data_IF_803862314028
#
_entry.id   IF_803862314028
#
_cell.length_a   1.000
_cell.length_b   1.000
_cell.length_c   1.000
_cell.angle_alpha   90.00
_cell.angle_beta   90.00
_cell.angle_gamma   90.00
#
_symmetry.space_group_name_H-M   'P 1'
#
loop_
_entity.id
_entity.type
_entity.pdbx_description
1 polymer ?
#
# COMPACT_ATOMS: atom_id res chain seq x y z
N UNK A 1 23.99 6.85 5.50
CA UNK A 1 23.26 6.92 4.16
C UNK A 1 24.03 5.92 3.28
N UNK A 2 22.64 5.63 2.51
CA UNK A 2 22.87 4.61 1.28
C UNK A 2 24.10 4.83 1.09
N UNK A 3 25.44 4.27 0.30
CA UNK A 3 26.43 4.39 -0.63
C UNK A 3 26.08 4.18 -2.24
N UNK A 4 25.23 3.42 -2.39
CA UNK A 4 24.98 3.78 -3.56
C UNK A 4 23.69 4.70 -4.12
N UNK A 5 23.91 5.31 -5.32
CA UNK A 5 23.26 6.15 -6.14
C UNK A 5 22.00 5.63 -6.68
N UNK A 6 21.19 6.00 -5.81
CA UNK A 6 20.06 5.13 -6.48
C UNK A 6 19.45 6.21 -8.03
N UNK A 7 19.67 5.34 -8.98
CA UNK A 7 18.76 6.39 -10.01
C UNK A 7 16.90 5.72 -10.19
N UNK A 8 16.44 6.58 -9.01
CA UNK A 8 15.04 6.63 -8.71
C UNK A 8 14.06 6.55 -9.86
N UNK A 9 14.56 7.48 -10.76
CA UNK A 9 13.67 7.76 -12.12
C UNK A 9 13.31 6.13 -12.65
N UNK A 10 14.72 5.41 -12.78
CA UNK A 10 14.65 4.08 -13.40
C UNK A 10 13.74 2.80 -12.72
N UNK A 11 12.99 3.52 -11.47
CA UNK A 11 11.94 2.42 -10.66
C UNK A 11 11.01 2.11 -11.79
N UNK A 12 10.35 0.72 -11.26
CA UNK A 12 9.15 0.41 -12.46
C UNK A 12 8.13 0.84 -11.20
N UNK A 13 7.72 1.90 -11.65
CA UNK A 13 6.72 2.83 -11.14
C UNK A 13 5.73 2.06 -10.35
N UNK A 14 5.08 1.25 -10.90
CA UNK A 14 3.48 0.04 -10.57
C UNK A 14 3.98 -0.58 -9.40
N UNK A 15 5.34 -1.37 -9.62
CA UNK A 15 5.63 -1.86 -8.20
C UNK A 15 5.92 -1.23 -7.19
N UNK A 16 6.89 -0.18 -7.14
CA UNK A 16 7.18 0.76 -6.04
C UNK A 16 5.77 1.44 -5.88
N UNK A 17 5.14 1.48 -6.00
CA UNK A 17 3.74 2.79 -5.88
C UNK A 17 2.63 1.18 -5.04
N UNK A 18 2.78 -0.02 -5.68
CA UNK A 18 1.84 -0.99 -4.88
C UNK A 18 3.06 -1.18 -3.89
N UNK A 19 4.10 -1.24 -3.57
CA UNK A 19 4.99 -1.51 -2.51
C UNK A 19 4.85 -0.34 -1.46
N UNK A 20 4.73 0.64 -1.44
CA UNK A 20 4.22 1.87 -1.24
C UNK A 20 3.51 2.23 -0.51
N UNK A 21 1.89 1.72 -0.98
CA UNK A 21 0.72 1.69 -0.80
C UNK A 21 0.57 0.32 0.73
N UNK A 22 1.23 -0.62 0.01
CA UNK A 22 1.20 -1.91 1.01
C UNK A 22 2.01 -1.71 2.38
N UNK A 23 3.25 -0.65 2.31
CA UNK A 23 4.01 -0.35 3.08
C UNK A 23 3.69 0.57 4.01
N UNK A 24 3.14 1.68 3.70
CA UNK A 24 2.32 2.36 4.35
C UNK A 24 1.27 1.92 5.62
N UNK A 25 0.40 1.14 5.08
CA UNK A 25 -0.74 0.05 5.68
C UNK A 25 0.09 -0.76 7.20
N UNK A 26 0.43 -1.68 6.36
CA UNK A 26 0.23 -3.10 6.96
C UNK A 26 1.61 -3.11 6.82
N UNK A 27 2.93 -2.17 6.48
CA UNK A 27 4.61 -2.95 6.57
C UNK A 27 4.73 -1.65 7.44
N UNK A 28 6.42 -2.67 8.04
CA UNK A 28 6.91 -2.13 9.00
C UNK A 28 8.20 -2.88 8.53
N UNK A 29 9.47 -1.91 8.41
CA UNK A 29 10.56 -1.72 8.30
C UNK A 29 11.72 -2.14 9.67
N UNK A 30 12.12 -3.50 9.91
CA UNK A 30 13.01 -3.55 10.94
C UNK A 30 14.40 -3.66 10.95
N UNK A 31 15.58 -3.29 11.94
CA UNK A 31 16.82 -2.74 11.70
C UNK A 31 17.06 -4.29 12.43
N UNK A 32 17.93 -4.94 11.98
CA UNK A 32 19.05 -5.92 12.37
C UNK A 32 20.08 -5.88 12.29
N UNK A 33 21.28 -7.13 13.19
CA UNK A 33 22.43 -6.41 13.14
C UNK A 33 23.74 -5.92 11.54
N UNK A 34 22.89 -6.46 10.66
CA UNK A 34 23.84 -6.79 9.02
C UNK A 34 22.86 -6.24 8.14
N UNK A 35 21.44 -6.28 8.21
CA UNK A 35 20.60 -5.74 7.40
C UNK A 35 19.25 -5.26 7.90
N UNK A 36 18.52 -4.72 6.71
CA UNK A 36 16.95 -4.08 7.01
C UNK A 36 16.02 -5.35 6.90
N UNK A 37 15.29 -5.36 7.48
CA UNK A 37 13.83 -6.30 6.85
C UNK A 37 12.66 -5.31 6.83
N UNK A 38 12.17 -5.55 5.14
CA UNK A 38 10.88 -5.03 4.90
C UNK A 38 9.83 -6.10 5.30
N UNK A 39 8.49 -5.82 6.02
CA UNK A 39 7.63 -6.90 6.11
C UNK A 39 6.20 -6.30 5.95
N UNK A 40 5.43 -7.04 5.46
CA UNK A 40 4.03 -6.89 5.19
C UNK A 40 3.33 -7.44 6.09
N UNK A 41 2.76 -7.71 6.45
CA UNK A 41 1.73 -8.87 6.69
C UNK A 41 0.18 -8.71 6.16
N UNK A 42 -0.02 -9.44 5.77
CA UNK A 42 -1.26 -9.65 4.68
C UNK A 42 -2.72 -10.99 5.56
N UNK A 43 -3.82 -10.98 5.12
CA UNK A 43 -4.60 -11.99 5.85
C UNK A 43 -4.60 -13.14 4.33
N UNK A 44 -4.60 -14.21 4.76
CA UNK A 44 -4.06 -16.30 3.99
C UNK A 44 -5.66 -16.08 3.32
N UNK A 45 -6.78 -15.31 3.73
CA UNK A 45 -7.84 -15.18 2.95
C UNK A 45 -7.72 -14.96 1.56
N UNK A 46 -6.78 -14.00 1.06
CA UNK A 46 -6.56 -13.20 -0.23
C UNK A 46 -5.20 -13.51 -0.89
N UNK A 47 -5.18 -15.45 -0.80
CA UNK A 47 -3.93 -15.55 -1.21
C UNK A 47 -3.03 -14.59 -2.73
N UNK A 48 -3.71 -14.35 -3.74
CA UNK A 48 -3.55 -13.66 -4.61
C UNK A 48 -3.22 -12.39 -4.39
N UNK A 49 -3.62 -11.88 -3.02
CA UNK A 49 -2.91 -10.18 -2.66
C UNK A 49 -1.48 -10.52 -2.38
N UNK A 50 -0.98 -11.69 -1.56
CA UNK A 50 -0.21 -12.20 -0.96
C UNK A 50 1.11 -12.14 -2.22
N UNK A 51 0.69 -12.95 -3.27
CA UNK A 51 1.34 -13.67 -4.42
C UNK A 51 1.70 -11.95 -5.14
N UNK A 52 0.77 -11.01 -4.98
CA UNK A 52 1.23 -9.91 -5.57
C UNK A 52 1.48 -8.93 -5.28
N UNK A 53 2.09 -8.45 -3.66
CA UNK A 53 3.01 -8.18 -2.91
C UNK A 53 4.32 -8.79 -2.97
N UNK A 54 4.57 -10.16 -2.99
CA UNK A 54 5.90 -10.93 -3.40
C UNK A 54 6.35 -10.16 -4.78
N UNK A 55 5.39 -10.72 -5.71
CA UNK A 55 5.72 -10.12 -6.98
C UNK A 55 6.25 -8.75 -7.27
N UNK A 56 5.72 -7.74 -7.00
CA UNK A 56 6.10 -6.34 -6.94
C UNK A 56 7.56 -5.92 -5.86
N UNK A 57 7.81 -6.69 -4.76
CA UNK A 57 8.92 -6.81 -3.95
C UNK A 57 10.15 -7.84 -4.75
N UNK A 58 9.51 -8.35 -5.28
CA UNK A 58 10.88 -9.34 -6.59
C UNK A 58 11.40 -7.89 -7.38
N UNK A 59 9.97 -7.85 -7.87
CA UNK A 59 10.74 -6.35 -9.44
C UNK A 59 11.35 -5.34 -8.72
N UNK A 60 10.68 -4.82 -7.52
CA UNK A 60 11.66 -3.54 -7.16
C UNK A 60 13.35 -4.24 -6.87
N UNK A 61 13.28 -5.11 -6.52
CA UNK A 61 14.89 -5.47 -5.73
C UNK A 61 15.32 -6.56 -6.48
N UNK A 62 15.53 -6.39 -7.57
CA UNK A 62 16.21 -7.12 -9.09
C UNK A 62 17.56 -7.94 -7.78
N UNK A 63 17.43 -9.76 -8.32
CA UNK A 63 18.04 -10.66 -8.12
C UNK A 63 18.01 -10.92 -6.11
N UNK A 64 16.97 -10.40 -6.03
CA UNK A 64 16.76 -10.94 -4.52
C UNK A 64 15.28 -11.55 -4.29
N UNK A 65 14.39 -12.35 -3.70
CA UNK A 65 13.60 -13.37 -3.45
C UNK A 65 12.51 -12.04 -2.32
N UNK A 66 11.41 -12.31 -2.34
CA UNK A 66 10.46 -11.85 -1.10
C UNK A 66 10.09 -13.73 -0.76
N UNK A 67 10.48 -13.58 0.70
CA UNK A 67 10.12 -14.70 1.39
C UNK A 67 8.90 -14.89 1.77
N UNK A 68 7.90 -15.93 1.92
CA UNK A 68 6.49 -15.42 2.43
C UNK A 68 6.42 -16.67 3.41
N UNK A 69 5.65 -16.41 4.98
CA UNK A 69 5.87 -16.90 6.05
C UNK A 69 4.22 -17.12 6.03
N UNK A 70 3.56 -17.97 5.96
CA UNK A 70 2.41 -18.53 6.39
C UNK A 70 2.29 -18.23 7.96
N UNK A 71 1.21 -18.33 8.67
CA UNK A 71 1.10 -18.00 10.02
C UNK A 71 0.09 -18.84 10.62
N UNK A 72 -0.26 -19.55 11.79
CA UNK A 72 -1.25 -20.47 12.16
C UNK A 72 -2.73 -19.19 12.61
N UNK A 73 -2.26 -18.21 12.76
CA UNK A 73 -3.25 -17.09 12.89
C UNK A 73 -4.20 -16.32 11.79
N UNK A 74 -4.02 -17.16 10.57
CA UNK A 74 -4.59 -17.06 9.55
C UNK A 74 -3.95 -15.86 8.87
N UNK A 75 -2.87 -15.19 9.25
CA UNK A 75 -1.54 -14.14 8.63
C UNK A 75 -0.58 -14.81 7.37
N UNK A 76 -0.24 -14.17 7.22
CA UNK A 76 1.08 -14.21 6.02
C UNK A 76 1.97 -12.76 5.99
N UNK A 77 3.36 -13.35 6.67
CA UNK A 77 4.46 -12.02 6.50
C UNK A 77 5.06 -12.05 5.14
N UNK A 78 4.69 -11.10 3.98
CA UNK A 78 5.78 -11.35 2.51
C UNK A 78 6.88 -10.43 2.88
N UNK A 79 8.17 -10.71 3.34
CA UNK A 79 9.26 -10.00 3.77
C UNK A 79 10.67 -10.11 2.83
N UNK A 80 11.63 -9.58 2.80
CA UNK A 80 12.72 -8.86 1.84
C UNK A 80 13.45 -8.36 3.01
N UNK A 81 15.03 -9.27 3.15
CA UNK A 81 15.99 -8.78 3.57
C UNK A 81 17.24 -7.59 3.02
N UNK A 82 17.40 -6.63 3.32
CA UNK A 82 18.47 -6.59 2.02
C UNK A 82 19.45 -5.24 3.18
N UNK A 83 20.66 -5.17 3.07
CA UNK A 83 21.89 -4.71 3.28
C UNK A 83 22.07 -2.81 3.28
N UNK A 84 20.87 -2.44 2.65
CA UNK A 84 20.87 -0.90 1.91
C UNK A 84 19.81 -0.87 2.86
N UNK A 85 20.00 0.40 3.15
CA UNK A 85 19.03 1.29 4.18
C UNK A 85 17.72 1.32 3.54
N UNK A 86 16.94 1.69 3.62
CA UNK A 86 16.03 1.53 3.24
C UNK A 86 15.04 3.21 2.02
N UNK A 87 16.53 3.04 1.70
CA UNK A 87 16.48 4.42 0.38
C UNK A 87 15.22 4.31 -0.20
N UNK A 88 14.41 3.22 -0.62
CA UNK A 88 12.94 3.24 -1.60
C UNK A 88 11.89 3.69 -0.43
N UNK A 89 12.50 3.53 0.66
CA UNK A 89 11.07 3.78 1.65
C UNK A 89 11.77 5.03 2.97
N UNK A 90 12.15 5.93 2.55
CA UNK A 90 12.51 6.80 3.10
C UNK A 90 11.16 7.42 4.33
N UNK A 91 9.88 6.92 4.41
CA UNK A 91 9.21 7.25 5.36
C UNK A 91 9.58 6.50 6.77
N UNK A 92 10.68 5.70 6.80
CA UNK A 92 11.19 5.14 7.97
C UNK A 92 12.13 6.18 8.92
N UNK A 93 11.44 5.89 10.41
CA UNK A 93 11.47 6.76 11.13
C UNK A 93 11.53 6.03 12.94
N UNK A 94 11.71 6.73 13.73
CA UNK A 94 11.73 6.29 14.99
C UNK A 94 9.79 6.20 15.56
N UNK A 95 9.34 5.43 16.52
CA UNK A 95 8.71 5.50 16.79
C UNK A 95 7.54 4.34 16.06
N UNK A 96 6.35 4.92 16.53
CA UNK A 96 4.76 4.26 15.48
C UNK A 96 4.71 4.95 14.14
N UNK A 97 4.42 4.34 13.27
CA UNK A 97 4.19 4.73 11.94
C UNK A 97 3.43 5.95 11.96
N UNK A 98 2.19 5.80 12.78
CA UNK A 98 1.20 7.15 12.64
C UNK A 98 1.29 7.84 13.96
N UNK A 99 2.20 8.21 14.44
CA UNK A 99 2.80 9.55 15.51
C UNK A 99 3.76 10.20 14.65
N UNK A 100 4.46 9.56 13.40
CA UNK A 100 5.44 10.12 12.90
C UNK A 100 5.09 11.21 11.55
N UNK A 101 5.21 12.22 11.15
CA UNK A 101 4.82 12.83 10.07
C UNK A 101 5.20 11.86 9.11
N UNK A 102 4.37 11.32 7.67
CA UNK A 102 4.44 10.81 6.69
C UNK A 102 4.19 11.65 5.46
N UNK A 103 5.63 12.18 4.80
CA UNK A 103 6.01 12.85 3.21
C UNK A 103 6.80 12.44 2.54
N UNK A 104 6.28 12.47 0.97
CA UNK A 104 6.48 11.73 0.26
C UNK A 104 7.75 12.93 -0.44
N UNK A 105 9.12 12.34 -0.39
CA UNK A 105 10.10 12.82 -1.39
C UNK A 105 9.64 13.37 -2.72
N UNK A 106 10.03 13.99 -3.31
CA UNK A 106 9.54 14.84 -4.70
C UNK A 106 10.16 13.01 -5.78
N UNK A 107 10.71 12.73 -5.87
CA UNK A 107 11.18 11.62 -6.65
C UNK A 107 9.46 10.59 -6.51
N UNK A 108 8.96 10.49 -5.04
CA UNK A 108 8.15 9.52 -4.88
C UNK A 108 7.05 10.20 -5.14
N UNK A 109 6.36 11.34 -5.03
CA UNK A 109 5.59 12.14 -6.12
C UNK A 109 4.88 11.66 -7.48
N UNK A 110 6.58 12.47 -8.04
CA UNK A 110 6.25 11.89 -9.51
C UNK A 110 6.19 10.25 -9.73
N UNK A 111 6.41 9.28 -9.57
CA UNK A 111 6.00 7.74 -9.48
C UNK A 111 4.66 7.55 -8.75
N UNK A 112 4.42 8.51 -7.89
CA UNK A 112 2.64 8.14 -7.51
C UNK A 112 1.81 8.93 -8.52
N UNK A 113 2.02 10.02 -8.84
CA UNK A 113 1.47 10.69 -9.75
C UNK A 113 1.08 9.44 -11.35
N UNK A 114 2.51 9.16 -11.94
CA UNK A 114 2.56 8.19 -13.19
C UNK A 114 1.61 7.04 -12.68
N UNK A 115 2.05 6.30 -11.77
CA UNK A 115 1.22 5.41 -11.04
C UNK A 115 -0.15 5.05 -10.30
N UNK A 116 -0.73 6.02 -9.75
CA UNK A 116 -1.81 6.22 -8.69
C UNK A 116 -2.36 5.42 -8.71
N UNK A 117 -2.68 4.77 -9.74
CA UNK A 117 -4.01 3.35 -9.71
C UNK A 117 -3.27 2.29 -8.72
N UNK A 118 -1.93 1.88 -8.63
CA UNK A 118 -1.17 0.93 -7.96
C UNK A 118 -1.19 1.44 -6.56
N UNK A 119 -0.94 2.58 -6.34
CA UNK A 119 -0.74 3.53 -5.24
C UNK A 119 -2.00 3.06 -4.24
N UNK A 120 -3.07 3.28 -4.67
CA UNK A 120 -4.60 3.39 -4.30
C UNK A 120 -5.03 1.65 -4.37
N UNK A 121 -4.45 1.03 -4.81
CA UNK A 121 -4.93 -0.78 -5.23
C UNK A 121 -3.89 -0.98 -3.81
N UNK A 122 -2.60 -0.53 -3.47
CA UNK A 122 -1.49 -0.79 -2.46
C UNK A 122 -2.38 -0.43 -1.39
N UNK A 123 -2.83 0.64 -0.91
CA UNK A 123 -3.57 0.98 -0.05
C UNK A 123 -4.95 0.77 0.57
N UNK A 124 -5.85 0.09 -0.55
CA UNK A 124 -6.71 -0.36 -0.34
C UNK A 124 -6.32 -2.33 0.01
N UNK A 125 -5.34 -2.60 -0.70
CA UNK A 125 -5.17 -4.20 -0.42
C UNK A 125 -4.89 -4.10 0.99
N UNK A 126 -4.12 -3.53 1.69
CA UNK A 126 -3.54 -2.94 3.47
C UNK A 126 -4.77 -2.93 4.01
N UNK A 127 -5.23 -1.57 4.18
CA UNK A 127 -5.97 -0.93 5.36
C UNK A 127 -7.28 -0.60 4.70
N UNK A 128 -7.68 -0.98 3.86
CA UNK A 128 -9.14 -1.14 2.90
C UNK A 128 -9.85 -2.32 3.03
N UNK A 129 -11.13 -2.09 2.68
CA UNK A 129 -11.82 -3.24 2.52
C UNK A 129 -13.33 -2.58 1.29
N UNK A 130 -13.46 -3.66 0.37
CA UNK A 130 -14.49 -3.51 -0.81
C UNK A 130 -15.80 -4.45 -0.01
N UNK A 131 -16.68 -4.11 -0.31
CA UNK A 131 -17.61 -4.93 0.50
C UNK A 131 -18.91 -4.56 -0.11
N UNK A 132 -19.66 -5.65 -0.52
CA UNK A 132 -21.04 -5.80 -1.55
C UNK A 132 -21.82 -5.19 0.08
N UNK A 133 -22.57 -3.94 -0.12
CA UNK A 133 -23.56 -3.58 0.95
C UNK A 133 -24.91 -4.27 0.07
N UNK A 134 -26.17 -4.99 1.29
CA UNK A 134 -27.39 -4.84 1.03
C UNK A 134 -28.31 -3.92 1.52
N UNK A 135 -28.74 -2.80 0.93
CA UNK A 135 -29.87 -1.81 1.60
C UNK A 135 -31.01 -2.52 1.05
N UNK A 136 -31.77 -3.17 2.34
CA UNK A 136 -33.08 -3.77 1.81
C UNK A 136 -33.37 -4.37 0.56
N UNK A 137 -32.14 -4.78 -0.29
CA UNK A 137 -32.38 -5.89 -1.87
C UNK A 137 -31.60 -4.77 -2.38
N UNK A 138 -31.42 -3.62 -2.64
CA UNK A 138 -30.42 -2.84 -3.09
C UNK A 138 -28.89 -3.29 -3.09
N UNK A 139 -28.27 -3.77 -4.06
CA UNK A 139 -27.06 -4.00 -3.58
C UNK A 139 -25.81 -3.25 -4.36
N UNK A 140 -25.07 -2.77 -3.37
CA UNK A 140 -24.33 -1.86 -3.55
C UNK A 140 -22.80 -2.13 -3.37
N UNK A 141 -21.94 -1.80 -4.15
CA UNK A 141 -20.15 -1.81 -3.59
C UNK A 141 -19.55 -0.40 -3.47
N UNK A 142 -19.23 -0.99 -1.61
CA UNK A 142 -18.65 0.53 -1.08
C UNK A 142 -17.39 -0.05 -0.55
N UNK A 143 -16.34 0.68 -0.80
CA UNK A 143 -14.95 1.03 -0.91
C UNK A 143 -14.78 1.79 0.78
N UNK A 144 -14.07 1.44 1.19
CA UNK A 144 -13.70 1.87 2.76
C UNK A 144 -11.81 2.02 2.58
N UNK A 145 -10.94 2.93 3.45
CA UNK A 145 -10.00 2.65 3.65
C UNK A 145 -9.97 3.38 5.28
N UNK A 146 -8.97 2.54 6.21
CA UNK A 146 -9.37 3.28 7.72
C UNK A 146 -7.69 3.23 7.89
N UNK A 147 -7.27 4.44 8.52
CA UNK A 147 -5.78 4.44 8.84
C UNK A 147 -5.33 5.59 10.18
N UNK A 148 -5.10 5.25 11.25
CA UNK A 148 -4.51 5.82 12.15
C UNK A 148 -3.88 7.60 11.51
N UNK A 149 -2.92 7.46 10.43
CA UNK A 149 -2.24 8.50 10.68
C UNK A 149 -2.93 9.60 9.64
N UNK A 150 -3.44 10.85 9.87
CA UNK A 150 -3.32 11.88 9.30
C UNK A 150 -2.92 11.76 7.68
N UNK A 151 -1.23 11.89 8.00
CA UNK A 151 -0.97 12.09 6.41
C UNK A 151 -1.13 10.41 5.09
N UNK A 152 -1.28 9.41 6.18
CA UNK A 152 -1.56 8.48 5.09
C UNK A 152 -3.01 8.76 4.42
N UNK A 153 -3.94 8.48 5.66
CA UNK A 153 -5.43 9.31 4.83
C UNK A 153 -5.56 10.45 3.70
N UNK A 154 -4.53 11.71 4.13
CA UNK A 154 -4.19 12.12 3.24
C UNK A 154 -3.87 12.45 1.73
N UNK A 155 -2.62 11.39 2.07
CA UNK A 155 -2.12 10.95 0.62
C UNK A 155 -3.26 10.13 -0.21
N UNK A 156 -3.98 9.42 0.39
CA UNK A 156 -5.16 8.53 -0.34
C UNK A 156 -5.92 9.26 -1.21
N UNK A 157 -6.87 10.27 -0.09
CA UNK A 157 -7.58 11.31 -0.48
C UNK A 157 -7.08 12.12 -2.35
N UNK A 158 -5.38 12.79 -1.65
CA UNK A 158 -4.72 13.31 -2.97
C UNK A 158 -4.89 12.02 -4.47
N UNK A 159 -4.60 10.96 -4.02
CA UNK A 159 -4.59 10.00 -4.51
C UNK A 159 -5.86 9.85 -5.60
N UNK A 160 -6.74 9.81 -5.04
CA UNK A 160 -8.08 9.80 -5.36
C UNK A 160 -9.01 11.23 -6.47
N UNK A 161 -8.05 11.84 -5.45
CA UNK A 161 -8.48 13.41 -6.29
C UNK A 161 -8.06 13.35 -8.00
N UNK A 162 -6.64 12.87 -7.49
CA UNK A 162 -5.94 12.93 -8.89
C UNK A 162 -6.77 12.02 -9.77
N UNK A 163 -7.21 10.92 -9.32
CA UNK A 163 -7.93 9.78 -10.24
C UNK A 163 -9.47 10.64 -10.67
N UNK A 164 -9.86 11.75 -10.19
CA UNK A 164 -11.29 12.11 -10.55
C UNK A 164 -12.46 11.45 -9.62
N UNK A 165 -11.81 10.56 -8.60
CA UNK A 165 -12.66 9.22 -7.90
C UNK A 165 -13.42 10.50 -6.72
N UNK A 166 -14.58 10.63 -6.37
CA UNK A 166 -14.74 11.41 -5.19
C UNK A 166 -15.05 10.23 -4.02
N UNK A 167 -14.81 11.16 -2.66
CA UNK A 167 -14.69 10.44 -2.02
C UNK A 167 -15.34 10.77 -0.56
N UNK A 168 -15.92 10.27 0.38
CA UNK A 168 -16.36 11.10 1.92
C UNK A 168 -15.66 10.83 3.16
N UNK A 169 -15.55 11.34 3.99
CA UNK A 169 -15.00 11.22 5.61
C UNK A 169 -16.13 10.70 6.52
N UNK A 170 -16.18 9.61 6.66
CA UNK A 170 -17.70 9.20 7.42
C UNK A 170 -17.10 9.33 9.27
N UNK A 171 -15.66 9.36 9.14
CA UNK A 171 -14.98 9.05 10.60
C UNK A 171 -13.68 10.51 10.49
N UNK A 172 -13.37 10.19 11.44
CA UNK A 172 -12.21 11.03 12.08
C UNK A 172 -10.82 9.57 11.26
N UNK A 173 -11.08 8.72 10.93
CA UNK A 173 -9.82 7.20 11.04
C UNK A 173 -10.51 6.92 9.37
N UNK A 174 -11.86 7.56 8.79
CA UNK A 174 -12.25 6.49 7.52
C UNK A 174 -12.68 7.76 6.86
N UNK A 175 -12.20 6.66 5.19
CA UNK A 175 -12.67 7.78 4.18
C UNK A 175 -13.06 6.65 3.51
N UNK A 176 -14.34 6.96 2.58
CA UNK A 176 -15.43 6.06 2.14
C UNK A 176 -15.49 6.29 0.22
N UNK A 177 -15.82 5.57 -0.09
CA UNK A 177 -16.12 5.96 -1.68
C UNK A 177 -17.83 4.97 -1.59
N UNK A 178 -18.72 5.63 -2.14
CA UNK A 178 -19.92 4.75 -2.34
C UNK A 178 -20.73 5.16 -3.12
N UNK A 179 -20.70 6.34 -4.32
CA UNK A 179 -20.92 6.19 -5.67
C UNK A 179 -20.74 5.60 -6.50
N UNK A 180 -21.80 5.52 -7.50
CA UNK A 180 -21.86 3.65 -8.11
C UNK A 180 -20.53 3.69 -9.41
N UNK A 181 -20.66 4.86 -9.78
CA UNK A 181 -19.62 5.37 -11.26
C UNK A 181 -18.36 5.93 -10.53
N UNK A 182 -17.77 5.57 -8.97
CA UNK A 182 -16.67 6.13 -8.27
C UNK A 182 -16.20 4.38 -7.83
N UNK A 183 -17.48 3.71 -6.96
CA UNK A 183 -16.64 2.04 -6.95
C UNK A 183 -16.40 1.71 -8.44
N UNK A 184 -17.13 1.75 -9.22
CA UNK A 184 -16.62 0.91 -10.98
C UNK A 184 -15.67 1.16 -11.14
N UNK A 185 -15.59 2.63 -11.18
CA UNK A 185 -13.91 2.85 -11.39
C UNK A 185 -12.75 2.22 -10.56
N UNK A 186 -12.73 2.11 -9.35
CA UNK A 186 -12.16 1.01 -8.26
C UNK A 186 -12.02 0.28 -8.59
N UNK A 187 -13.43 -0.56 -9.35
CA UNK A 187 -13.29 -2.21 -9.78
C UNK A 187 -12.51 -2.28 -11.19
N UNK A 188 -12.16 -1.12 -11.70
CA UNK A 188 -11.07 -1.34 -13.10
C UNK A 188 -9.87 -1.60 -12.39
N UNK A 189 -9.19 -1.42 -11.86
CA UNK A 189 -7.65 -1.89 -11.38
C UNK A 189 -7.65 -2.22 -9.52
N UNK A 190 -8.24 -2.03 -9.31
CA UNK A 190 -8.59 -2.99 -7.53
C UNK A 190 -8.58 -4.55 -7.97
N UNK A 191 -9.99 -4.05 -8.35
CA UNK A 191 -11.23 -5.96 -8.62
C UNK A 191 -11.10 -6.00 -7.63
N UNK A 192 -11.93 -7.36 -7.26
CA UNK A 192 -12.09 -8.29 -6.04
C UNK A 192 -11.56 -8.53 -5.53
N UNK A 193 -11.72 -8.16 -3.96
CA UNK A 193 -10.41 -9.08 -2.85
C UNK A 193 -10.45 -10.51 -2.92
N UNK A 194 -9.28 -11.13 -3.85
CA UNK A 194 -9.46 -12.81 -3.65
C UNK A 194 -8.27 -12.94 -3.57
#
# INVERSE_FOLDING_TARGET
MCRSSHDFAALPADAYCYVLGMYLGDGCISKYPRTWRLRITLDTKYPRIIDQCREAIDVLMPGQRAAVVRRPDGCADVSLSSKHRPCLLPQLGPGKKHLRPIQLEQWQEVLVKESTEQFVRGLIHSDGCRVVADDRGVKSIRYHFSNRSEDIRSLYCAALDHLGIPWTRPSQYDVAVYRKAATARLDEFIGPKV
#
